data_IF_697301578019
#
_entry.id   IF_697301578019
#
_cell.length_a   1.000
_cell.length_b   1.000
_cell.length_c   1.000
_cell.angle_alpha   90.00
_cell.angle_beta   90.00
_cell.angle_gamma   90.00
#
_symmetry.space_group_name_H-M   'P 1'
#
loop_
_entity.id
_entity.type
_entity.pdbx_description
1 polymer ?
#
# COMPACT_ATOMS: atom_id res chain seq x y z
N UNK A 1 28.30 13.63 -8.25
CA UNK A 1 27.48 12.07 -8.14
C UNK A 1 26.05 12.24 -7.66
N UNK A 2 25.55 13.33 -7.77
CA UNK A 2 23.86 13.07 -8.30
C UNK A 2 23.36 12.62 -9.70
N UNK A 3 23.90 12.75 -10.62
CA UNK A 3 23.73 12.32 -11.89
C UNK A 3 23.63 10.96 -12.18
N UNK A 4 24.39 10.07 -11.50
CA UNK A 4 24.23 8.49 -11.44
C UNK A 4 22.86 8.09 -10.71
N UNK A 5 22.89 8.49 -9.56
CA UNK A 5 21.59 8.33 -9.03
C UNK A 5 20.17 8.34 -9.93
N UNK A 6 19.94 9.60 -10.60
CA UNK A 6 18.98 9.53 -10.95
C UNK A 6 18.35 8.67 -12.16
N UNK A 7 19.56 7.81 -13.04
CA UNK A 7 19.66 6.90 -13.58
C UNK A 7 19.84 5.32 -13.07
N UNK A 8 20.20 4.96 -11.94
CA UNK A 8 19.63 3.95 -11.56
C UNK A 8 18.28 4.07 -10.80
N UNK A 9 17.88 4.83 -10.37
CA UNK A 9 16.82 5.22 -9.98
C UNK A 9 15.33 4.85 -11.38
N UNK A 10 16.11 5.54 -12.22
CA UNK A 10 14.87 5.57 -13.57
C UNK A 10 15.01 3.98 -14.25
N UNK A 11 16.53 3.66 -14.24
CA UNK A 11 16.28 2.19 -14.48
C UNK A 11 15.73 1.36 -13.92
N UNK A 12 15.58 1.55 -12.66
CA UNK A 12 15.05 0.32 -11.29
C UNK A 12 13.53 0.58 -11.86
N UNK A 13 12.26 1.88 -11.69
CA UNK A 13 11.67 2.15 -12.23
C UNK A 13 10.85 1.74 -13.65
N UNK A 14 12.13 1.81 -14.93
CA UNK A 14 11.66 1.11 -16.10
C UNK A 14 11.74 -0.87 -16.03
N UNK A 15 12.28 -0.76 -14.58
CA UNK A 15 12.35 -2.34 -14.97
C UNK A 15 11.37 -3.04 -14.30
N UNK A 16 10.90 -2.37 -13.30
CA UNK A 16 9.58 -2.51 -12.46
C UNK A 16 8.13 -2.25 -13.37
N UNK A 17 8.62 -1.39 -14.16
CA UNK A 17 6.92 -0.94 -14.91
C UNK A 17 7.06 -2.23 -16.43
N UNK A 18 8.10 -3.11 -16.67
CA UNK A 18 8.40 -3.91 -18.52
C UNK A 18 8.20 -5.27 -18.32
N UNK A 19 7.66 -5.64 -16.82
CA UNK A 19 7.12 -7.51 -16.85
C UNK A 19 6.18 -7.72 -16.84
N UNK A 20 5.21 -8.14 -17.43
CA UNK A 20 3.77 -8.73 -17.56
C UNK A 20 4.08 -10.03 -15.75
N UNK A 21 3.33 -9.45 -14.96
CA UNK A 21 3.49 -10.12 -13.96
C UNK A 21 2.42 -11.47 -14.10
N UNK A 22 3.19 -12.37 -13.81
CA UNK A 22 2.63 -13.59 -14.11
C UNK A 22 3.03 -14.21 -13.02
N UNK A 23 1.98 -14.27 -11.75
CA UNK A 23 2.31 -14.97 -11.02
C UNK A 23 3.22 -15.81 -10.11
N UNK A 24 4.21 -15.24 -10.03
CA UNK A 24 5.55 -16.20 -9.68
C UNK A 24 5.63 -17.08 -8.34
N UNK A 25 5.17 -16.24 -7.03
CA UNK A 25 4.93 -16.76 -6.06
C UNK A 25 3.85 -18.07 -6.11
N UNK A 26 2.77 -17.66 -7.05
CA UNK A 26 1.88 -18.88 -6.86
C UNK A 26 2.67 -19.98 -7.83
N UNK A 27 3.27 -20.19 -8.27
CA UNK A 27 4.33 -21.29 -8.59
C UNK A 27 5.02 -22.13 -7.14
N UNK A 28 4.82 -21.60 -6.44
CA UNK A 28 5.55 -21.76 -5.58
C UNK A 28 4.80 -22.38 -4.26
N UNK A 29 4.59 -23.30 -3.32
CA UNK A 29 3.82 -23.92 -2.20
C UNK A 29 4.84 -23.70 -1.21
N UNK A 30 3.88 -22.28 -0.29
CA UNK A 30 4.50 -21.80 1.00
C UNK A 30 3.97 -22.47 2.06
N UNK A 31 4.16 -22.90 3.31
CA UNK A 31 3.58 -22.76 4.59
C UNK A 31 4.63 -21.56 5.22
N UNK A 32 3.57 -20.23 5.42
CA UNK A 32 4.24 -19.24 5.73
C UNK A 32 3.94 -19.46 7.49
N UNK A 33 5.01 -19.27 8.12
CA UNK A 33 4.86 -19.38 9.49
C UNK A 33 5.62 -17.86 9.94
N UNK A 34 4.48 -17.26 11.00
CA UNK A 34 4.99 -16.29 11.90
C UNK A 34 5.64 -16.30 12.52
N UNK A 35 7.16 -15.17 12.46
CA UNK A 35 8.50 -15.52 13.42
C UNK A 35 8.88 -13.95 13.81
N UNK A 36 7.95 -12.87 13.54
CA UNK A 36 8.14 -11.99 14.26
C UNK A 36 6.83 -11.23 14.00
N UNK A 37 6.26 -10.52 15.10
CA UNK A 37 4.99 -9.78 14.94
C UNK A 37 5.20 -8.16 16.02
N UNK A 38 5.57 -6.91 15.32
CA UNK A 38 5.33 -5.89 15.92
C UNK A 38 4.13 -4.98 15.33
N UNK A 39 3.12 -4.83 16.90
CA UNK A 39 2.66 -3.80 16.57
C UNK A 39 2.66 -2.33 17.49
N UNK A 40 2.89 -1.15 16.30
CA UNK A 40 3.17 -0.10 16.91
C UNK A 40 1.85 1.11 16.59
N UNK A 41 1.91 1.79 17.75
CA UNK A 41 0.56 3.02 17.26
C UNK A 41 1.83 4.30 17.15
N UNK A 42 1.08 4.58 15.81
CA UNK A 42 2.04 5.99 14.74
C UNK A 42 0.44 6.99 14.73
N UNK A 43 1.31 7.88 14.62
CA UNK A 43 0.68 9.68 14.83
C UNK A 43 0.40 9.35 13.13
N UNK A 44 0.54 8.82 12.28
CA UNK A 44 0.39 9.24 10.96
C UNK A 44 0.23 7.74 10.15
N UNK A 45 -0.30 7.89 9.24
CA UNK A 45 0.08 6.15 8.43
C UNK A 45 1.39 6.97 7.31
N UNK A 46 2.29 5.56 6.79
CA UNK A 46 3.14 5.81 6.22
C UNK A 46 3.06 6.36 4.76
N UNK A 47 2.40 5.61 4.24
CA UNK A 47 1.40 6.14 3.00
C UNK A 47 -0.16 5.90 3.22
N UNK A 48 -0.63 7.11 2.39
CA UNK A 48 -1.98 7.33 2.47
C UNK A 48 -3.22 6.90 1.41
N UNK A 49 -2.98 4.96 1.38
CA UNK A 49 -3.31 4.35 0.61
C UNK A 49 -4.79 3.98 0.92
N UNK A 50 -5.07 3.88 2.23
CA UNK A 50 -6.51 3.36 2.70
C UNK A 50 -7.47 4.63 2.66
N UNK A 51 -6.77 6.16 2.66
CA UNK A 51 -7.36 7.15 2.51
C UNK A 51 -7.70 7.86 1.30
N UNK A 52 -6.53 6.88 0.34
CA UNK A 52 -7.00 7.39 -1.23
C UNK A 52 -8.29 6.52 -1.66
N UNK A 53 -8.29 5.12 -1.34
CA UNK A 53 -9.41 3.96 -1.35
C UNK A 53 -10.55 4.52 -0.71
N UNK A 54 -10.79 4.92 0.26
CA UNK A 54 -12.12 5.79 0.92
C UNK A 54 -12.77 6.69 -0.15
N UNK A 55 -12.05 7.47 -0.90
CA UNK A 55 -12.25 8.37 -1.76
C UNK A 55 -13.39 7.55 -3.13
N UNK A 56 -12.48 6.34 -3.65
CA UNK A 56 -12.85 5.93 -4.92
C UNK A 56 -14.41 5.72 -5.14
N UNK A 57 -15.04 5.62 -4.70
CA UNK A 57 -16.28 5.03 -5.01
C UNK A 57 -17.71 6.35 -4.99
N UNK A 58 -17.37 7.35 -4.40
CA UNK A 58 -18.52 8.21 -3.60
C UNK A 58 -18.40 9.64 -4.75
N UNK A 59 -17.24 10.23 -5.60
CA UNK A 59 -16.55 11.15 -6.07
C UNK A 59 -16.45 11.20 -7.45
N UNK A 60 -17.35 11.35 -8.42
CA UNK A 60 -17.28 11.76 -9.94
C UNK A 60 -15.82 12.00 -10.05
N UNK A 61 -15.04 12.11 -10.93
CA UNK A 61 -13.61 12.15 -11.71
C UNK A 61 -14.08 13.87 -11.60
N UNK A 62 -13.13 14.77 -11.29
CA UNK A 62 -13.34 15.96 -11.33
C UNK A 62 -14.10 16.83 -10.68
N UNK A 63 -14.73 16.51 -9.66
CA UNK A 63 -15.85 16.79 -8.36
C UNK A 63 -14.92 17.55 -7.65
N UNK A 64 -13.91 16.85 -7.32
CA UNK A 64 -12.68 17.59 -6.31
C UNK A 64 -11.90 18.27 -6.97
N UNK A 65 -11.46 19.69 -6.25
CA UNK A 65 -10.02 20.44 -6.31
C UNK A 65 -9.09 20.07 -5.68
N UNK A 66 -9.43 19.52 -4.32
CA UNK A 66 -7.94 19.33 -3.76
C UNK A 66 -8.37 18.36 -2.78
N UNK A 67 -7.33 17.71 -1.88
CA UNK A 67 -7.49 16.72 -1.28
C UNK A 67 -6.76 17.57 0.32
N UNK A 68 -7.84 17.80 1.26
CA UNK A 68 -7.06 18.24 2.48
C UNK A 68 -6.87 16.90 3.88
N UNK A 69 -5.88 16.61 4.21
CA UNK A 69 -5.72 15.86 4.71
C UNK A 69 -5.15 16.08 6.24
N UNK A 70 -6.03 15.82 7.24
CA UNK A 70 -5.95 16.30 8.50
C UNK A 70 -5.24 14.88 9.30
N UNK A 71 -4.40 15.11 9.69
CA UNK A 71 -3.38 14.05 10.70
C UNK A 71 -2.05 14.75 11.75
N UNK A 72 -1.93 13.77 12.32
CA UNK A 72 -0.41 14.12 13.02
C UNK A 72 0.86 13.56 12.35
N UNK A 73 0.93 14.38 11.13
CA UNK A 73 1.53 14.09 10.11
C UNK A 73 3.30 14.61 10.91
N UNK A 74 4.06 13.15 10.50
CA UNK A 74 5.44 13.59 11.17
C UNK A 74 6.15 13.90 9.20
N UNK A 75 8.01 13.95 9.34
CA UNK A 75 8.24 14.09 7.82
C UNK A 75 7.96 12.87 6.69
N UNK A 76 8.11 11.95 7.60
CA UNK A 76 7.80 10.72 6.67
C UNK A 76 6.53 10.65 5.76
N UNK A 77 5.38 10.73 6.85
CA UNK A 77 4.23 10.74 6.12
C UNK A 77 3.63 11.88 5.07
N UNK A 78 4.58 13.35 5.68
CA UNK A 78 4.22 14.38 4.50
C UNK A 78 5.08 14.34 3.35
N UNK A 79 6.56 13.52 3.37
CA UNK A 79 7.11 13.26 2.29
C UNK A 79 6.26 12.01 1.30
N UNK A 80 5.70 11.29 1.91
CA UNK A 80 4.87 10.46 1.41
C UNK A 80 3.90 10.68 0.47
N UNK A 81 3.63 12.08 0.29
CA UNK A 81 2.87 12.93 -0.65
C UNK A 81 3.31 13.05 -2.42
N UNK A 82 4.45 13.05 -1.88
CA UNK A 82 5.49 12.41 -3.29
C UNK A 82 5.25 11.44 -3.98
N UNK A 83 5.11 10.40 -3.29
CA UNK A 83 5.30 9.38 -3.92
C UNK A 83 3.80 8.78 -4.82
N UNK A 84 2.83 9.09 -4.05
CA UNK A 84 1.59 9.32 -4.73
C UNK A 84 1.06 9.40 -6.22
N UNK A 85 2.02 10.36 -6.88
CA UNK A 85 2.08 10.76 -8.13
C UNK A 85 2.68 9.35 -9.24
N UNK A 86 3.19 8.47 -8.56
CA UNK A 86 3.78 7.15 -9.35
C UNK A 86 2.48 5.96 -9.08
N UNK A 87 1.24 6.35 -8.39
CA UNK A 87 -0.24 5.57 -8.42
C UNK A 87 -0.62 5.99 -9.37
N UNK A 88 -1.60 4.87 -10.37
CA UNK A 88 -1.95 4.56 -11.41
C UNK A 88 -3.43 5.67 -10.81
N UNK A 89 -3.95 5.45 -9.12
CA UNK A 89 -5.40 6.40 -8.80
C UNK A 89 -5.53 7.59 -9.58
N UNK A 90 -6.57 8.49 -9.99
CA UNK A 90 -6.25 9.82 -10.31
C UNK A 90 -6.87 10.41 -9.50
N UNK A 91 -7.05 9.86 -8.03
CA UNK A 91 -7.29 10.66 -6.80
C UNK A 91 -5.91 10.98 -5.99
N UNK A 92 -4.57 10.05 -6.45
CA UNK A 92 -3.47 10.41 -5.66
C UNK A 92 -2.14 12.03 -6.86
N UNK A 93 -3.07 12.18 -8.09
CA UNK A 93 -2.87 12.76 -8.73
C UNK A 93 -3.67 14.43 -8.63
N UNK A 94 -4.03 14.44 -7.95
CA UNK A 94 -5.34 15.52 -6.69
C UNK A 94 -3.65 16.02 -6.26
N UNK A 95 -3.81 17.32 -5.83
CA UNK A 95 -3.23 18.50 -4.72
C UNK A 95 -3.94 17.87 -3.10
N UNK A 96 -2.51 17.10 -3.19
CA UNK A 96 -2.75 16.76 -1.27
C UNK A 96 -1.95 18.01 -0.52
N UNK A 97 -2.69 18.51 0.71
CA UNK A 97 -2.43 19.01 1.55
C UNK A 97 -2.37 18.66 2.84
N UNK A 98 -1.37 18.26 3.59
CA UNK A 98 -1.05 17.64 4.66
C UNK A 98 -1.40 19.15 5.92
N UNK A 99 -2.56 18.79 6.77
CA UNK A 99 -2.66 19.91 7.68
C UNK A 99 -2.80 18.92 9.07
N UNK A 100 -2.14 20.14 10.31
CA UNK A 100 -2.04 19.34 11.60
C UNK A 100 -3.08 18.95 11.75
N UNK A 101 -3.29 17.79 13.10
CA UNK A 101 -4.19 17.22 13.42
C UNK A 101 -5.45 17.98 14.75
N UNK A 102 -4.77 19.42 14.85
CA UNK A 102 -5.73 20.13 15.87
C UNK A 102 -6.78 21.07 15.01
N UNK A 103 -6.63 21.09 13.29
CA UNK A 103 -7.68 21.52 12.59
C UNK A 103 -8.97 20.83 13.04
N UNK A 104 -10.15 21.17 13.41
CA UNK A 104 -11.30 20.83 12.66
C UNK A 104 -11.93 20.32 11.77
N UNK A 105 -11.94 19.40 11.18
CA UNK A 105 -12.52 18.51 10.31
C UNK A 105 -13.88 19.50 9.80
N UNK A 106 -14.80 19.48 10.98
CA UNK A 106 -15.73 20.63 10.73
C UNK A 106 -15.97 21.86 10.32
N UNK A 107 -14.98 22.45 11.09
CA UNK A 107 -14.55 23.69 10.28
C UNK A 107 -13.91 24.14 9.33
N UNK A 108 -13.17 23.15 9.14
CA UNK A 108 -12.85 23.29 7.43
C UNK A 108 -14.26 22.96 6.57
N UNK A 109 -14.57 22.60 6.82
CA UNK A 109 -15.87 22.23 5.98
C UNK A 109 -16.83 22.81 6.07
N UNK A 110 -17.08 23.86 7.26
CA UNK A 110 -17.84 24.74 7.08
C UNK A 110 -17.36 26.37 6.48
N UNK A 111 -15.99 26.24 6.27
CA UNK A 111 -15.39 27.22 5.52
C UNK A 111 -15.34 27.40 4.05
N UNK A 112 -15.35 25.76 3.92
CA UNK A 112 -15.19 25.23 2.23
C UNK A 112 -16.69 25.30 1.38
N UNK A 113 -17.28 25.27 2.51
CA UNK A 113 -18.72 24.82 1.65
C UNK A 113 -19.37 25.70 0.59
N UNK A 114 -19.14 27.60 0.66
CA UNK A 114 -19.10 28.24 -0.49
C UNK A 114 -18.56 27.99 -1.86
N UNK A 115 -17.46 26.97 -1.46
CA UNK A 115 -16.61 26.53 -3.06
C UNK A 115 -17.31 25.93 -3.80
N UNK A 116 -17.14 26.54 -5.37
CA UNK A 116 -17.35 25.97 -6.36
C UNK A 116 -16.99 24.38 -6.71
N UNK A 117 -15.86 24.30 -6.21
CA UNK A 117 -15.38 22.82 -5.93
C UNK A 117 -14.96 22.65 -4.49
N UNK A 118 -15.59 22.03 -3.49
CA UNK A 118 -15.66 21.53 -2.58
C UNK A 118 -14.36 21.26 -2.55
N UNK A 119 -13.28 21.18 -1.66
CA UNK A 119 -12.05 20.34 -1.48
C UNK A 119 -12.46 19.04 -0.32
N UNK A 120 -12.10 17.87 -0.77
CA UNK A 120 -12.52 16.88 0.05
C UNK A 120 -11.70 17.10 1.32
N UNK A 121 -12.01 16.96 2.45
CA UNK A 121 -11.16 17.20 3.84
C UNK A 121 -10.95 15.50 4.13
N UNK A 122 -10.32 14.89 4.74
CA UNK A 122 -10.03 13.53 5.18
C UNK A 122 -9.00 13.22 6.67
N UNK A 123 -9.78 13.30 7.18
CA UNK A 123 -9.16 13.16 9.08
C UNK A 123 -8.63 11.56 8.81
N UNK A 124 -7.86 11.49 9.50
CA UNK A 124 -7.05 10.23 9.74
C UNK A 124 -6.66 10.04 11.39
N UNK A 125 -7.03 8.90 11.63
CA UNK A 125 -6.40 8.94 13.50
C UNK A 125 -6.79 7.57 14.00
N UNK A 126 -6.32 7.31 15.02
CA UNK A 126 -6.14 5.57 15.50
C UNK A 126 -5.04 5.10 14.53
N UNK A 127 -3.91 5.35 14.20
CA UNK A 127 -3.13 4.96 13.25
C UNK A 127 -2.05 3.58 13.90
N UNK A 128 -2.07 2.20 12.95
CA UNK A 128 -1.58 1.17 13.86
C UNK A 128 -0.32 0.64 12.86
N UNK A 129 0.36 0.74 13.13
CA UNK A 129 1.54 -0.23 12.06
C UNK A 129 1.72 -1.52 12.74
N UNK A 130 1.92 -2.43 11.95
CA UNK A 130 1.99 -3.78 12.10
C UNK A 130 3.17 -4.02 11.37
N UNK A 131 3.76 -4.57 11.59
CA UNK A 131 5.29 -5.12 10.54
C UNK A 131 5.23 -6.81 11.39
N UNK A 132 5.19 -7.66 9.88
CA UNK A 132 5.08 -8.97 10.37
C UNK A 132 5.99 -9.41 9.71
N UNK A 133 6.95 -10.62 10.03
CA UNK A 133 7.99 -11.22 9.00
C UNK A 133 7.49 -13.16 9.48
N UNK A 134 7.49 -13.37 7.83
CA UNK A 134 7.09 -14.93 7.96
C UNK A 134 8.21 -15.68 7.48
N UNK A 135 8.24 -17.10 7.72
CA UNK A 135 9.69 -17.83 7.83
C UNK A 135 8.45 -19.17 6.56
N UNK A 136 9.06 -19.18 5.33
CA UNK A 136 8.30 -20.74 4.45
C UNK A 136 8.94 -22.03 5.26
N UNK A 137 8.18 -22.81 5.39
CA UNK A 137 9.12 -24.31 5.81
C UNK A 137 9.19 -25.17 5.09
N UNK A 138 8.47 -25.21 4.09
CA UNK A 138 8.74 -25.74 2.64
C UNK A 138 10.28 -25.39 2.07
N UNK A 139 10.88 -24.31 2.54
CA UNK A 139 11.60 -24.06 1.50
C UNK A 139 13.14 -24.34 2.67
N UNK A 140 13.15 -25.05 3.55
CA UNK A 140 14.13 -25.19 4.85
C UNK A 140 14.24 -23.73 5.59
N UNK A 141 13.24 -22.73 5.68
CA UNK A 141 13.39 -21.65 6.23
C UNK A 141 13.97 -20.88 5.97
N UNK A 142 14.10 -20.80 4.32
CA UNK A 142 15.20 -20.10 3.65
C UNK A 142 14.33 -18.65 3.04
N UNK A 143 13.04 -18.92 2.92
CA UNK A 143 12.11 -18.18 2.08
C UNK A 143 11.30 -17.40 3.34
N UNK A 144 11.47 -15.61 3.24
CA UNK A 144 10.71 -15.04 3.86
C UNK A 144 9.82 -14.50 3.01
N UNK A 145 8.83 -13.36 4.23
CA UNK A 145 7.99 -12.79 4.00
C UNK A 145 7.47 -11.37 4.69
N UNK A 146 7.97 -10.13 4.37
CA UNK A 146 7.92 -9.32 5.42
C UNK A 146 6.46 -8.49 5.21
N UNK A 147 6.27 -8.06 5.97
CA UNK A 147 4.48 -7.22 5.76
C UNK A 147 4.87 -6.21 6.76
N UNK A 148 4.52 -4.88 5.72
CA UNK A 148 3.77 -3.69 6.80
C UNK A 148 2.56 -3.68 6.68
N UNK A 149 1.88 -3.16 7.36
CA UNK A 149 0.37 -3.24 7.90
C UNK A 149 -0.16 -2.17 8.25
N UNK A 150 -0.84 -1.19 7.74
CA UNK A 150 -1.45 -0.33 8.45
C UNK A 150 -2.86 0.29 8.39
N UNK A 151 -2.86 0.57 9.90
CA UNK A 151 -4.87 0.30 10.06
C UNK A 151 -4.91 1.48 10.53
N UNK A 152 -6.09 2.28 9.98
CA UNK A 152 -6.31 3.57 10.45
C UNK A 152 -7.94 3.98 10.99
N UNK A 153 -8.48 4.80 11.66
CA UNK A 153 -9.99 5.26 11.60
C UNK A 153 -10.02 6.51 10.21
N UNK A 154 -10.43 6.33 8.87
CA UNK A 154 -10.40 7.37 7.99
C UNK A 154 -11.92 8.36 8.36
N UNK A 155 -11.93 9.64 8.63
CA UNK A 155 -13.17 10.11 8.73
C UNK A 155 -12.87 11.13 7.46
N UNK A 156 -14.08 11.29 6.17
CA UNK A 156 -13.86 11.87 4.88
C UNK A 156 -15.25 12.35 4.62
N UNK A 157 -15.08 13.88 4.54
CA UNK A 157 -16.10 15.12 4.77
C UNK A 157 -16.03 15.61 2.74
N UNK A 158 -16.96 15.74 2.31
CA UNK A 158 -17.10 16.91 1.47
C UNK A 158 -18.09 17.82 1.22
N UNK A 159 -17.80 19.19 1.77
CA UNK A 159 -18.78 20.20 1.85
C UNK A 159 -19.60 20.45 0.71
N UNK A 160 -19.64 20.19 -0.47
CA UNK A 160 -20.67 20.58 -1.34
C UNK A 160 -22.06 20.75 -0.83
N UNK A 161 -22.13 21.77 -1.66
CA UNK A 161 -23.26 22.80 -1.15
C UNK A 161 -24.87 22.13 -2.45
N UNK A 162 -24.21 21.21 -2.86
CA UNK A 162 -25.39 19.87 -3.47
C UNK A 162 -25.78 18.66 -3.04
N UNK A 163 -24.56 17.92 -2.94
CA UNK A 163 -24.27 16.69 -2.52
C UNK A 163 -23.31 16.45 -1.75
N UNK A 164 -23.33 17.16 -0.15
CA UNK A 164 -22.98 17.36 1.04
C UNK A 164 -22.87 15.84 1.37
N UNK A 165 -21.69 15.01 2.08
CA UNK A 165 -21.57 13.95 2.64
C UNK A 165 -20.19 13.84 3.79
N UNK A 166 -20.45 12.85 4.60
CA UNK A 166 -19.48 12.53 5.58
C UNK A 166 -19.55 11.09 6.12
N UNK A 167 -18.73 10.47 5.61
CA UNK A 167 -18.22 8.90 6.10
C UNK A 167 -17.31 8.42 7.27
N UNK A 168 -17.31 7.72 8.03
CA UNK A 168 -16.57 7.17 9.26
C UNK A 168 -16.33 5.62 8.32
N UNK A 169 -15.07 5.10 8.21
CA UNK A 169 -14.61 3.86 8.07
C UNK A 169 -13.60 3.35 8.43
N UNK A 170 -12.93 2.03 8.34
CA UNK A 170 -11.57 1.51 8.79
C UNK A 170 -10.88 1.71 7.57
N UNK A 171 -9.99 2.31 7.76
CA UNK A 171 -8.29 1.76 6.64
C UNK A 171 -7.78 1.14 7.03
N UNK A 172 -7.48 -0.14 5.92
CA UNK A 172 -6.78 -0.74 5.87
C UNK A 172 -5.50 -1.12 4.80
N UNK A 173 -3.96 -0.72 5.11
CA UNK A 173 -2.82 -0.94 3.61
C UNK A 173 -1.87 -1.91 3.95
N UNK A 174 -1.39 -2.15 2.89
CA UNK A 174 -0.29 -3.57 3.22
C UNK A 174 0.56 -3.22 2.29
N UNK A 175 2.03 -3.66 2.46
CA UNK A 175 3.04 -3.56 1.80
C UNK A 175 3.45 -4.99 2.17
N UNK A 176 3.98 -6.09 1.06
CA UNK A 176 4.46 -7.09 1.00
C UNK A 176 5.48 -7.54 0.32
N UNK A 177 6.94 -7.75 0.83
CA UNK A 177 7.90 -8.42 0.40
C UNK A 177 8.64 -9.80 0.33
N UNK A 178 8.71 -10.55 -0.32
CA UNK A 178 9.01 -12.03 -0.75
C UNK A 178 10.21 -12.21 -0.68
N UNK A 179 11.04 -12.73 -0.32
CA UNK A 179 12.73 -12.95 -0.50
C UNK A 179 13.38 -14.52 -0.30
N UNK A 180 13.80 -14.74 -0.79
CA UNK A 180 15.27 -15.54 -0.73
C UNK A 180 16.45 -15.51 -0.12
N UNK A 181 16.39 -16.01 1.23
CA UNK A 181 17.46 -15.48 2.11
C UNK A 181 17.58 -14.35 2.71
N UNK A 182 17.50 -13.13 1.61
CA UNK A 182 18.35 -12.11 1.73
C UNK A 182 17.30 -10.67 1.27
N UNK A 183 16.46 -9.75 1.85
CA UNK A 183 15.93 -8.61 0.65
C UNK A 183 17.07 -8.39 -0.16
N UNK A 184 18.00 -8.36 -0.98
CA UNK A 184 18.42 -7.52 -2.06
C UNK A 184 18.12 -8.12 -3.13
N UNK A 185 18.58 -7.63 -4.03
CA UNK A 185 18.51 -7.02 -5.75
C UNK A 185 18.75 -8.28 -6.40
N UNK A 186 17.91 -8.71 -6.96
CA UNK A 186 18.08 -10.66 -7.57
C UNK A 186 17.52 -11.49 -6.92
N UNK A 187 17.40 -11.30 -5.36
CA UNK A 187 16.66 -12.04 -4.49
C UNK A 187 15.24 -12.15 -4.27
N UNK A 188 14.25 -10.87 -4.79
CA UNK A 188 13.49 -10.48 -4.05
C UNK A 188 12.54 -11.50 -5.61
N UNK A 189 11.50 -12.39 -4.80
CA UNK A 189 10.61 -12.89 -5.32
C UNK A 189 9.16 -12.32 -6.03
N UNK A 190 8.45 -11.38 -5.03
CA UNK A 190 7.52 -10.29 -5.28
C UNK A 190 7.85 -9.59 -3.99
N UNK A 191 6.97 -8.21 -4.73
CA UNK A 191 6.65 -7.10 -4.08
C UNK A 191 5.34 -6.78 -4.35
N UNK A 192 4.34 -6.69 -3.19
CA UNK A 192 2.77 -6.10 -3.59
C UNK A 192 2.20 -5.02 -2.58
N UNK A 193 1.46 -4.26 -3.20
CA UNK A 193 0.93 -3.66 -2.32
C UNK A 193 -0.83 -3.13 -2.43
N UNK A 194 -1.36 -2.92 -0.97
CA UNK A 194 -2.91 -2.89 -1.40
C UNK A 194 -3.21 -1.69 -0.21
N UNK A 195 -4.07 -1.07 -0.79
CA UNK A 195 -5.24 -0.75 -1.82
C UNK A 195 -4.84 -0.24 -2.77
N UNK A 196 -4.70 -0.48 -3.68
CA UNK A 196 -4.89 0.18 -5.35
C UNK A 196 -6.42 -0.22 -6.15
N UNK A 197 -7.09 0.71 -5.90
CA UNK A 197 -8.44 0.44 -6.64
C UNK A 197 -9.35 -0.81 -5.83
N UNK A 198 -8.96 -0.86 -4.66
CA UNK A 198 -9.56 -2.33 -3.95
C UNK A 198 -9.20 -3.02 -4.17
N UNK A 199 -7.71 -2.77 -5.02
CA UNK A 199 -7.09 -4.40 -5.27
C UNK A 199 -5.88 -3.97 -5.02
N UNK A 200 -5.42 -5.28 -5.13
CA UNK A 200 -3.97 -5.67 -4.91
C UNK A 200 -3.10 -4.95 -6.50
N UNK A 201 -1.67 -4.42 -6.56
CA UNK A 201 -0.90 -4.13 -7.15
C UNK A 201 0.47 -5.15 -6.92
N UNK A 202 1.07 -6.26 -7.99
CA UNK A 202 2.09 -7.01 -7.90
C UNK A 202 2.95 -5.71 -8.61
N UNK A 203 4.09 -5.20 -7.36
CA UNK A 203 5.71 -4.01 -7.80
C UNK A 203 6.22 -4.93 -8.81
N UNK A 204 6.90 -6.04 -8.27
CA UNK A 204 7.71 -7.00 -8.26
C UNK A 204 6.85 -8.06 -8.40
N UNK A 205 7.26 -9.55 -9.80
CA UNK A 205 6.89 -10.80 -8.95
C UNK A 205 8.00 -11.55 -10.58
N UNK A 206 9.16 -11.90 -9.82
CA UNK A 206 10.15 -12.75 -10.53
C UNK A 206 10.34 -14.29 -10.91
N UNK A 207 9.55 -14.49 -11.93
CA UNK A 207 8.76 -15.49 -12.15
C UNK A 207 10.31 -16.01 -12.83
N UNK A 208 10.63 -15.98 -13.30
CA UNK A 208 12.24 -16.73 -13.79
C UNK A 208 13.28 -17.09 -12.32
N UNK A 209 13.51 -16.36 -11.38
CA UNK A 209 13.75 -16.61 -10.46
C UNK A 209 13.54 -17.32 -9.46
N UNK A 210 11.77 -17.59 -9.50
CA UNK A 210 10.99 -18.47 -8.75
C UNK A 210 11.29 -19.90 -10.04
N UNK A 211 11.62 -19.88 -10.83
CA UNK A 211 11.60 -21.36 -11.67
C UNK A 211 12.97 -21.82 -11.31
N UNK A 212 13.76 -20.78 -11.53
CA UNK A 212 15.03 -21.60 -11.05
C UNK A 212 15.27 -21.94 -9.76
N UNK A 213 14.61 -21.48 -8.50
CA UNK A 213 14.81 -21.61 -7.31
C UNK A 213 14.03 -23.39 -7.12
N UNK A 214 12.76 -23.70 -8.16
CA UNK A 214 12.19 -24.17 -7.84
C UNK A 214 12.52 -25.91 -8.26
N UNK A 215 13.92 -25.35 -9.92
CA UNK A 215 14.58 -26.55 -10.99
C UNK A 215 15.14 -26.93 -9.49
N UNK A 216 16.28 -25.96 -8.75
CA UNK A 216 17.13 -26.84 -7.69
C UNK A 216 16.79 -27.37 -7.04
N UNK A 217 15.23 -27.64 -6.72
CA UNK A 217 14.22 -28.26 -5.31
C UNK A 217 14.33 -27.59 -4.10
N UNK A 218 15.30 -26.23 -4.34
CA UNK A 218 14.91 -24.72 -2.73
C UNK A 218 13.50 -24.83 -2.55
N UNK A 219 12.38 -24.48 -3.68
CA UNK A 219 11.40 -24.45 -3.10
C UNK A 219 10.20 -25.61 -3.42
N UNK A 220 9.22 -25.94 -3.28
CA UNK A 220 8.26 -26.94 -3.16
C UNK A 220 7.39 -26.02 -4.40
N UNK A 221 7.19 -26.81 -5.62
CA UNK A 221 6.12 -26.77 -6.76
C UNK A 221 4.92 -27.01 -5.64
N UNK A 222 4.12 -25.68 -6.10
CA UNK A 222 2.49 -26.05 -6.03
C UNK A 222 1.88 -27.27 -6.73
N UNK A 223 0.93 -27.79 -6.08
CA UNK A 223 -0.26 -29.07 -6.86
C UNK A 223 -0.86 -27.57 -7.14
N UNK A 224 -1.65 -28.30 -8.67
CA UNK A 224 -2.38 -27.73 -9.69
C UNK A 224 -3.98 -27.45 -9.46
N UNK A 225 -4.11 -28.51 -7.94
CA UNK A 225 -6.05 -28.31 -7.49
C UNK A 225 -5.81 -27.28 -6.17
N UNK A 226 -5.06 -26.48 -5.75
CA UNK A 226 -4.72 -25.63 -4.58
C UNK A 226 -4.63 -24.13 -4.93
N UNK A 227 -5.03 -23.95 -6.59
CA UNK A 227 -4.78 -22.35 -6.98
C UNK A 227 -5.95 -22.07 -6.71
N UNK A 228 -6.14 -21.10 -5.62
CA UNK A 228 -7.18 -20.07 -5.72
C UNK A 228 -5.97 -18.73 -6.08
N UNK A 229 -6.65 -18.07 -7.30
CA UNK A 229 -6.24 -16.79 -7.93
C UNK A 229 -6.15 -15.60 -7.47
N UNK A 230 -6.64 -15.72 -6.22
CA UNK A 230 -7.27 -14.39 -5.57
C UNK A 230 -6.68 -15.16 -3.84
N UNK A 231 -6.07 -15.93 -3.58
CA UNK A 231 -5.96 -16.38 -2.19
C UNK A 231 -4.14 -16.20 -2.14
N UNK A 232 -4.00 -14.64 -1.84
CA UNK A 232 -2.44 -14.61 -1.95
C UNK A 232 -2.46 -13.89 -0.23
N UNK A 233 -3.27 -14.43 0.28
CA UNK A 233 -3.16 -13.55 1.71
C UNK A 233 -2.50 -14.25 2.45
N UNK A 234 -1.58 -13.42 2.85
CA UNK A 234 -0.38 -13.35 4.50
C UNK A 234 -1.47 -13.87 4.91
N UNK A 235 -1.02 -15.05 6.19
CA UNK A 235 -1.72 -15.40 7.40
C UNK A 235 -2.61 -14.33 8.10
N UNK A 236 -3.43 -14.25 8.38
CA UNK A 236 -4.08 -13.24 9.29
C UNK A 236 -2.81 -13.14 10.25
N UNK A 237 -2.98 -11.66 11.24
CA UNK A 237 -2.08 -11.23 11.79
C UNK A 237 -3.00 -11.19 13.04
N UNK A 238 -1.74 -11.48 14.25
CA UNK A 238 -2.74 -11.45 15.79
C UNK A 238 -3.47 -10.61 15.82
N UNK A 239 -4.62 -10.44 16.58
CA UNK A 239 -4.98 -9.30 16.92
C UNK A 239 -4.49 -8.48 18.22
#
# INVERSE_FOLDING_TARGET
MIRNGCKILITLVTMLCCTPASKACSLALHDWRLYLHLKIPVSAPLLPLAELDAVFDKIPRNSIEKVIWVADHNQLSSFSLLFMHFLPNWEAHLPWHATARNASIIELARENRAVTKAPLIIGTDQNQLQIALFVDRNSDNRCFQLVFMQTSRIRAVHPDSIKPWAQESRGQSWLSLTFYQLPLPGRILAMAIFPIYQSRIALIDNHSFVEHLLADGLLATRPEQVFDPYSFDFPDLPE
#
